data_IF_203329534179
#
_entry.id   IF_203329534179
#
_cell.length_a   1.000
_cell.length_b   1.000
_cell.length_c   1.000
_cell.angle_alpha   90.00
_cell.angle_beta   90.00
_cell.angle_gamma   90.00
#
_symmetry.space_group_name_H-M   'P 1'
#
loop_
_entity.id
_entity.type
_entity.pdbx_description
1 polymer ?
#
# COMPACT_ATOMS: atom_id res chain seq x y z
N UNK A 1 -16.94 8.53 23.02
CA UNK A 1 -17.16 9.30 22.16
C UNK A 1 -16.63 8.61 21.17
N UNK A 2 -15.06 9.21 21.17
CA UNK A 2 -14.17 9.61 20.22
C UNK A 2 -13.69 7.77 19.53
N UNK A 3 -13.79 6.80 20.48
CA UNK A 3 -13.19 5.45 20.60
C UNK A 3 -14.68 4.85 19.67
N UNK A 4 -15.50 5.45 20.16
CA UNK A 4 -16.38 4.62 19.28
C UNK A 4 -16.75 4.96 17.69
N UNK A 5 -16.44 6.17 17.54
CA UNK A 5 -16.38 6.97 16.31
C UNK A 5 -15.32 6.62 14.92
N UNK A 6 -14.28 5.83 15.72
CA UNK A 6 -12.81 5.52 14.88
C UNK A 6 -13.46 4.34 14.63
N UNK A 7 -14.10 3.33 15.80
CA UNK A 7 -14.67 2.36 15.61
C UNK A 7 -15.80 1.97 14.04
N UNK A 8 -16.54 2.75 13.95
CA UNK A 8 -17.89 2.88 13.58
C UNK A 8 -17.16 2.89 11.88
N UNK A 9 -16.31 3.94 12.09
CA UNK A 9 -15.58 4.37 10.55
C UNK A 9 -14.62 2.90 10.01
N UNK A 10 -14.25 2.75 10.69
CA UNK A 10 -13.06 1.31 10.20
C UNK A 10 -14.12 0.29 9.93
N UNK A 11 -15.42 0.34 10.45
CA UNK A 11 -16.38 -0.71 9.88
C UNK A 11 -17.11 -0.24 8.49
N UNK A 12 -17.20 1.08 8.80
CA UNK A 12 -18.11 1.73 7.63
C UNK A 12 -17.02 1.46 6.35
N UNK A 13 -15.57 1.97 6.45
CA UNK A 13 -14.35 1.54 5.63
C UNK A 13 -14.51 0.36 4.52
N UNK A 14 -14.28 -0.47 5.85
CA UNK A 14 -14.07 -2.18 5.91
C UNK A 14 -15.57 -2.26 4.97
N UNK A 15 -16.63 -2.27 4.72
CA UNK A 15 -17.78 -2.11 4.58
C UNK A 15 -18.04 -1.71 3.09
N UNK A 16 -17.49 -0.43 2.86
CA UNK A 16 -17.32 0.25 1.58
C UNK A 16 -16.39 -0.65 0.55
N UNK A 17 -15.60 -0.88 1.00
CA UNK A 17 -13.94 -1.69 0.31
C UNK A 17 -14.68 -3.25 0.14
N UNK A 18 -15.84 -3.92 0.70
CA UNK A 18 -15.99 -5.30 0.30
C UNK A 18 -17.15 -5.03 -0.91
N UNK A 19 -17.64 -3.91 -0.47
CA UNK A 19 -18.81 -3.58 -1.81
C UNK A 19 -18.49 -3.41 -2.91
N UNK A 20 -17.25 -2.32 -3.11
CA UNK A 20 -16.58 -1.91 -4.33
C UNK A 20 -16.05 -3.17 -4.81
N UNK A 21 -14.94 -3.88 -4.22
CA UNK A 21 -14.60 -5.08 -4.77
C UNK A 21 -15.83 -6.15 -5.33
N UNK A 22 -16.63 -6.92 -4.58
CA UNK A 22 -18.31 -7.60 -5.13
C UNK A 22 -18.78 -6.91 -6.49
N UNK A 23 -19.07 -5.62 -5.99
CA UNK A 23 -19.70 -5.07 -7.50
C UNK A 23 -18.94 -4.47 -8.43
N UNK A 24 -17.90 -4.26 -8.69
CA UNK A 24 -16.89 -4.42 -9.40
C UNK A 24 -16.23 -5.59 -10.05
N UNK A 25 -16.06 -6.48 -9.16
CA UNK A 25 -15.94 -8.05 -9.79
C UNK A 25 -17.13 -8.36 -10.12
N UNK A 26 -18.52 -7.92 -10.10
CA UNK A 26 -19.69 -8.25 -10.35
C UNK A 26 -20.05 -7.91 -12.09
N UNK A 27 -19.66 -6.24 -12.19
CA UNK A 27 -19.70 -5.37 -13.01
C UNK A 27 -18.71 -6.11 -14.13
N UNK A 28 -17.13 -6.45 -13.73
CA UNK A 28 -16.86 -6.99 -14.68
C UNK A 28 -17.09 -7.93 -15.49
N UNK A 29 -17.04 -9.17 -14.95
CA UNK A 29 -17.92 -10.17 -15.12
C UNK A 29 -19.06 -10.04 -16.25
N UNK A 30 -20.23 -9.61 -15.80
CA UNK A 30 -21.10 -9.32 -16.81
C UNK A 30 -20.74 -8.08 -18.29
N UNK A 31 -20.12 -7.52 -17.95
CA UNK A 31 -19.56 -6.63 -19.26
C UNK A 31 -18.92 -6.84 -20.28
N UNK A 32 -20.01 -7.48 -21.44
CA UNK A 32 -18.85 -7.76 -22.99
C UNK A 32 -18.59 -6.54 -23.25
N UNK A 33 -18.77 -5.72 -23.54
CA UNK A 33 -17.81 -4.67 -24.55
C UNK A 33 -16.56 -4.21 -24.12
N UNK A 34 -15.61 -4.83 -24.82
CA UNK A 34 -13.93 -4.64 -24.09
C UNK A 34 -13.74 -3.30 -23.75
N UNK A 35 -13.86 -2.05 -23.92
CA UNK A 35 -13.53 -0.70 -23.51
C UNK A 35 -14.45 -0.74 -21.96
N UNK A 36 -15.33 -0.70 -21.96
CA UNK A 36 -16.35 -0.62 -20.73
C UNK A 36 -16.00 -1.69 -19.83
N UNK A 37 -15.34 -3.38 -20.35
CA UNK A 37 -14.40 -4.09 -19.41
C UNK A 37 -13.57 -3.05 -18.44
N UNK A 38 -12.46 -2.84 -19.64
CA UNK A 38 -11.10 -2.28 -19.26
C UNK A 38 -11.26 -0.90 -18.36
N UNK A 39 -12.47 -0.13 -18.64
CA UNK A 39 -12.62 1.07 -17.89
C UNK A 39 -13.54 0.67 -16.19
N UNK A 40 -14.14 -0.38 -16.37
CA UNK A 40 -14.81 -0.67 -15.00
C UNK A 40 -13.67 -1.58 -14.01
N UNK A 41 -12.74 -2.48 -14.86
CA UNK A 41 -11.41 -3.00 -14.12
C UNK A 41 -10.62 -1.92 -13.58
N UNK A 42 -10.24 -1.01 -14.11
CA UNK A 42 -9.57 0.39 -13.54
C UNK A 42 -9.89 1.41 -12.44
N UNK A 43 -11.55 1.34 -12.93
CA UNK A 43 -12.13 2.15 -12.19
C UNK A 43 -12.75 1.68 -10.69
N UNK A 44 -12.22 -0.14 -10.77
CA UNK A 44 -12.24 -0.52 -9.43
C UNK A 44 -11.03 -0.30 -8.57
N UNK A 45 -10.15 -0.60 -9.21
CA UNK A 45 -8.60 -0.95 -8.53
C UNK A 45 -8.60 0.60 -8.32
N UNK A 46 -8.70 1.79 -9.07
CA UNK A 46 -8.55 3.33 -8.49
C UNK A 46 -9.45 3.08 -7.09
N UNK A 47 -10.92 3.09 -6.95
CA UNK A 47 -11.78 3.28 -6.10
C UNK A 47 -11.21 2.52 -4.52
N UNK A 48 -10.40 1.28 -5.15
CA UNK A 48 -10.22 0.59 -3.63
C UNK A 48 -9.07 1.04 -3.08
N UNK A 49 -7.69 1.52 -4.13
CA UNK A 49 -6.77 2.33 -3.98
C UNK A 49 -7.47 3.19 -2.91
N UNK A 50 -8.09 4.13 -3.08
CA UNK A 50 -8.67 5.30 -2.75
C UNK A 50 -9.34 5.04 -1.28
N UNK A 51 -9.94 3.96 -1.46
CA UNK A 51 -11.11 3.41 -0.06
C UNK A 51 -9.98 3.09 1.05
N UNK A 52 -8.48 2.32 0.67
CA UNK A 52 -7.58 1.79 1.31
C UNK A 52 -6.69 3.09 2.12
N UNK A 53 -6.22 4.25 0.74
CA UNK A 53 -5.86 5.02 1.04
C UNK A 53 -6.02 6.24 2.68
N UNK A 54 -7.62 6.20 2.14
CA UNK A 54 -8.64 7.11 3.55
C UNK A 54 -7.98 6.05 4.90
N UNK A 55 -8.59 4.57 4.92
CA UNK A 55 -8.08 3.81 6.05
C UNK A 55 -6.87 3.74 6.61
N UNK A 56 -5.90 4.08 5.73
CA UNK A 56 -4.51 4.04 6.20
C UNK A 56 -4.15 5.53 6.77
N UNK A 57 -4.60 6.82 6.36
CA UNK A 57 -4.12 7.83 6.36
C UNK A 57 -5.10 8.29 7.65
N UNK A 58 -6.00 7.82 7.81
CA UNK A 58 -6.75 8.10 9.24
C UNK A 58 -6.38 7.40 10.49
N UNK A 59 -4.96 6.93 10.43
CA UNK A 59 -3.99 6.74 11.29
C UNK A 59 -3.29 7.58 11.85
N UNK A 60 -2.55 8.85 10.72
CA UNK A 60 -2.18 9.53 10.99
C UNK A 60 -3.05 11.29 11.07
N UNK A 61 -4.06 11.13 11.19
CA UNK A 61 -5.11 12.29 10.80
C UNK A 61 -4.69 13.84 11.96
N UNK A 62 -3.89 13.41 12.91
CA UNK A 62 -3.68 14.27 14.13
C UNK A 62 -2.55 14.86 13.36
N UNK A 63 -1.80 14.44 12.61
CA UNK A 63 0.06 14.42 12.01
C UNK A 63 0.13 14.93 11.02
N UNK A 64 -1.02 15.27 9.94
CA UNK A 64 -0.91 15.74 8.84
C UNK A 64 -2.32 16.76 8.74
N UNK A 65 -2.30 17.97 8.23
CA UNK A 65 -2.96 18.88 7.81
C UNK A 65 -3.75 18.45 6.45
N UNK A 66 -5.01 18.99 6.39
CA UNK A 66 -6.13 18.14 5.62
C UNK A 66 -5.84 18.44 4.22
N UNK A 67 -5.23 19.35 3.72
CA UNK A 67 -4.68 19.35 1.92
C UNK A 67 -4.07 18.24 2.14
N UNK A 68 -2.47 17.93 2.82
CA UNK A 68 -1.66 16.71 2.95
C UNK A 68 -2.54 15.43 2.84
N UNK A 69 -3.13 15.22 3.92
CA UNK A 69 -3.99 14.24 3.85
C UNK A 69 -5.16 13.51 2.35
N UNK A 70 -5.58 14.75 2.01
CA UNK A 70 -6.50 14.56 0.54
C UNK A 70 -5.44 14.35 -0.58
N UNK A 71 -4.25 15.13 -0.24
CA UNK A 71 -3.26 14.64 -1.74
C UNK A 71 -3.13 13.56 -1.29
N UNK A 72 -2.86 12.52 -0.37
CA UNK A 72 -2.57 11.45 -0.11
C UNK A 72 -3.14 10.19 -0.77
N UNK A 73 -4.92 11.04 -0.19
CA UNK A 73 -5.49 9.72 -0.68
C UNK A 73 -5.81 9.83 -2.09
N UNK A 74 -5.77 11.04 -2.74
CA UNK A 74 -5.81 11.23 -4.42
C UNK A 74 -4.32 10.40 -4.68
N UNK A 75 -3.56 10.52 -5.07
CA UNK A 75 -1.81 9.86 -4.94
C UNK A 75 -2.46 8.65 -4.76
N UNK A 76 -2.80 7.67 -3.50
CA UNK A 76 -3.23 6.21 -3.74
C UNK A 76 -4.42 6.15 -4.82
N UNK A 77 -5.69 6.90 -5.23
CA UNK A 77 -6.56 6.41 -6.35
C UNK A 77 -5.69 6.73 -7.53
N UNK A 78 -4.89 7.57 -7.47
CA UNK A 78 -4.65 7.60 -8.88
C UNK A 78 -3.45 6.93 -9.09
N UNK A 79 -2.08 6.49 -8.13
CA UNK A 79 -1.18 5.55 -8.47
C UNK A 79 -2.10 4.08 -8.54
N UNK A 80 -3.38 3.95 -8.22
CA UNK A 80 -3.68 2.64 -8.23
C UNK A 80 -4.15 2.34 -9.43
N UNK A 81 -4.82 3.61 -10.05
CA UNK A 81 -5.29 3.38 -11.39
C UNK A 81 -3.94 3.49 -12.67
N UNK A 82 -2.85 4.23 -12.47
CA UNK A 82 -1.63 3.97 -13.51
C UNK A 82 -1.33 3.10 -13.05
N UNK A 83 -0.96 1.84 -12.60
CA UNK A 83 -0.33 0.83 -12.71
C UNK A 83 -1.04 -0.12 -13.70
N UNK A 84 -1.96 -0.08 -14.61
CA UNK A 84 -2.81 -0.43 -15.67
C UNK A 84 -2.52 0.21 -16.81
N UNK A 85 -1.86 1.52 -16.91
CA UNK A 85 -1.05 2.39 -18.06
C UNK A 85 0.07 1.60 -18.66
N UNK A 86 0.87 0.84 -17.63
CA UNK A 86 2.00 -0.36 -17.99
C UNK A 86 1.33 -1.14 -19.04
N UNK A 87 0.09 -1.47 -19.07
CA UNK A 87 -0.45 -2.26 -20.43
C UNK A 87 -0.20 -1.62 -21.79
N UNK A 88 -0.45 -0.32 -21.94
CA UNK A 88 0.10 0.66 -22.83
C UNK A 88 1.66 0.40 -23.18
N UNK A 89 2.29 1.09 -22.24
CA UNK A 89 3.38 0.88 -22.10
C UNK A 89 3.95 -0.24 -22.79
N UNK A 90 3.85 -1.17 -22.43
CA UNK A 90 4.09 -2.90 -22.91
C UNK A 90 3.34 -3.14 -24.30
N UNK A 91 2.34 -2.67 -24.74
CA UNK A 91 1.74 -2.43 -25.74
C UNK A 91 2.47 -2.19 -27.13
N UNK A 92 3.55 -0.99 -26.64
CA UNK A 92 4.10 0.26 -27.24
C UNK A 92 3.11 0.73 -28.17
N UNK A 93 1.99 0.90 -27.69
CA UNK A 93 0.30 1.65 -28.57
C UNK A 93 -0.43 2.04 -27.51
N UNK A 94 -1.17 3.29 -27.91
CA UNK A 94 -2.09 3.62 -27.14
C UNK A 94 -3.39 2.81 -27.61
N UNK A 95 -3.66 1.81 -28.49
CA UNK A 95 -5.11 1.34 -28.61
C UNK A 95 -5.22 0.44 -27.52
N UNK A 96 -6.18 0.52 -27.38
CA UNK A 96 -7.16 -0.58 -26.01
C UNK A 96 -6.78 -1.60 -26.50
N UNK A 97 -7.38 -1.99 -27.83
CA UNK A 97 -6.98 -3.59 -28.23
C UNK A 97 -5.64 -4.24 -27.99
N UNK A 98 -5.30 -3.54 -28.58
CA UNK A 98 -2.98 -3.77 -28.21
C UNK A 98 -2.69 -3.93 -26.82
N UNK A 99 -3.28 -3.03 -25.99
CA UNK A 99 -3.50 -3.07 -24.44
C UNK A 99 -3.44 -4.71 -23.50
N UNK A 100 -4.56 -4.84 -24.43
CA UNK A 100 -5.47 -6.01 -23.54
C UNK A 100 -5.29 -7.52 -24.15
N UNK A 101 -4.86 -7.44 -25.28
CA UNK A 101 -4.02 -8.64 -25.94
C UNK A 101 -2.59 -8.83 -25.78
N UNK A 102 -2.14 -8.60 -24.91
CA UNK A 102 -0.69 -8.74 -24.40
C UNK A 102 -0.45 -10.28 -24.22
N UNK A 103 0.84 -11.09 -25.19
CA UNK A 103 1.11 -11.84 -24.64
C UNK A 103 1.75 -12.12 -23.06
N UNK A 104 2.67 -11.25 -22.71
CA UNK A 104 3.21 -10.97 -21.20
C UNK A 104 2.86 -10.23 -20.33
N UNK A 105 2.43 -10.41 -19.35
CA UNK A 105 2.29 -9.43 -18.36
C UNK A 105 3.29 -8.35 -18.37
N UNK A 106 2.61 -7.34 -18.23
CA UNK A 106 3.18 -5.94 -18.46
C UNK A 106 4.49 -5.55 -16.72
N UNK A 107 4.97 -5.36 -16.79
CA UNK A 107 6.07 -4.89 -15.45
C UNK A 107 5.97 -4.77 -14.45
N UNK A 108 5.16 -3.70 -14.09
CA UNK A 108 4.17 -2.82 -12.70
C UNK A 108 3.30 -4.01 -11.92
N UNK A 109 2.70 -5.16 -13.09
CA UNK A 109 2.16 -6.24 -12.50
C UNK A 109 3.26 -7.86 -11.81
N UNK A 110 4.24 -7.40 -11.86
CA UNK A 110 5.35 -8.27 -10.73
C UNK A 110 4.96 -8.19 -9.66
N UNK A 111 4.87 -8.60 -8.31
CA UNK A 111 4.47 -8.93 -7.22
C UNK A 111 5.67 -8.29 -6.56
N UNK A 112 7.04 -8.91 -7.21
CA UNK A 112 8.47 -8.44 -6.35
C UNK A 112 8.17 -6.87 -6.10
N UNK A 113 7.76 -6.18 -7.18
CA UNK A 113 7.86 -4.48 -6.75
C UNK A 113 6.83 -4.67 -5.62
N UNK A 114 5.64 -4.90 -5.49
CA UNK A 114 4.89 -4.05 -3.89
C UNK A 114 5.83 -5.02 -2.33
N UNK A 115 6.59 -5.85 -2.79
CA UNK A 115 7.50 -6.34 -1.75
C UNK A 115 8.17 -5.48 -1.72
N UNK A 116 9.35 -5.46 -2.24
CA UNK A 116 10.81 -4.12 -2.33
C UNK A 116 9.71 -3.00 -1.82
N UNK A 117 8.77 -2.47 -2.26
CA UNK A 117 7.86 -1.20 -1.88
C UNK A 117 7.81 -1.93 -0.30
N UNK A 118 6.96 -2.46 -0.01
CA UNK A 118 7.08 -2.46 1.37
C UNK A 118 8.59 -2.66 2.41
N UNK A 119 9.68 -3.10 2.05
CA UNK A 119 10.67 -3.12 2.63
C UNK A 119 11.32 -2.24 2.87
N UNK A 120 11.30 -1.24 1.41
CA UNK A 120 11.47 0.15 1.43
C UNK A 120 10.71 1.37 2.48
N UNK A 121 9.87 1.05 2.46
CA UNK A 121 8.59 1.49 3.40
C UNK A 121 9.13 1.35 5.00
N UNK A 122 9.49 0.11 4.78
CA UNK A 122 9.68 -0.22 6.66
C UNK A 122 10.98 0.43 7.10
N UNK A 123 11.88 0.33 5.94
CA UNK A 123 13.34 1.45 6.05
C UNK A 123 12.96 2.69 6.45
N UNK A 124 12.24 3.39 5.83
CA UNK A 124 11.85 4.62 5.97
C UNK A 124 11.31 5.21 7.24
N UNK A 125 10.62 3.81 7.16
CA UNK A 125 9.84 3.93 8.98
C UNK A 125 10.61 4.18 10.18
N UNK A 126 11.49 3.11 9.91
CA UNK A 126 12.63 2.38 11.10
C UNK A 126 14.34 3.76 11.28
N UNK A 127 14.45 4.80 10.06
CA UNK A 127 14.99 5.79 10.01
C UNK A 127 14.19 7.02 10.13
N UNK A 128 12.81 6.56 10.66
CA UNK A 128 12.37 8.06 11.18
C UNK A 128 11.31 9.45 9.97
N UNK A 129 11.95 8.68 8.62
CA UNK A 129 11.28 9.44 7.56
C UNK A 129 10.09 9.79 7.65
N UNK A 130 9.04 10.30 8.63
CA UNK A 130 8.09 10.49 8.36
C UNK A 130 7.29 10.82 7.27
N UNK A 131 7.03 11.68 6.68
CA UNK A 131 7.05 12.27 5.38
C UNK A 131 6.85 11.28 4.24
N UNK A 132 8.22 10.59 3.85
CA UNK A 132 8.67 9.89 3.17
C UNK A 132 7.76 8.47 3.40
N UNK A 133 7.55 7.70 4.80
CA UNK A 133 7.07 6.73 4.78
C UNK A 133 5.34 6.79 4.66
N UNK A 134 4.97 7.86 4.53
CA UNK A 134 3.43 7.82 4.45
C UNK A 134 3.22 8.12 2.95
N UNK A 135 3.86 8.73 2.15
CA UNK A 135 4.28 8.73 0.82
C UNK A 135 3.98 6.92 0.49
N UNK A 136 5.60 6.49 1.08
CA UNK A 136 5.50 4.61 0.73
C UNK A 136 4.31 3.70 0.84
N UNK A 137 3.93 4.11 2.12
CA UNK A 137 2.47 3.52 2.86
C UNK A 137 1.32 3.52 1.75
N UNK A 138 1.29 4.60 1.36
CA UNK A 138 0.16 4.87 0.14
C UNK A 138 0.38 4.09 -1.17
N UNK A 139 1.88 4.36 -1.98
CA UNK A 139 1.94 3.04 -2.69
C UNK A 139 2.10 2.04 -2.11
N UNK A 140 2.18 2.06 -1.11
CA UNK A 140 1.90 0.28 -1.07
C UNK A 140 0.47 -0.41 -0.74
N UNK A 141 -0.42 0.81 -0.46
CA UNK A 141 -1.57 0.02 -0.24
C UNK A 141 -2.31 0.03 -1.93
N UNK A 142 -1.86 1.26 -2.96
CA UNK A 142 -2.41 1.22 -4.13
C UNK A 142 -1.84 -0.53 -5.06
N UNK A 143 -0.75 -0.44 -4.99
CA UNK A 143 0.32 -1.94 -5.31
C UNK A 143 0.03 -3.16 -4.68
N UNK A 144 -0.28 -3.04 -3.45
CA UNK A 144 -0.14 -4.32 -2.89
C UNK A 144 -2.21 -4.46 -3.21
N UNK A 145 -2.49 -3.64 -2.77
CA UNK A 145 -4.74 -3.80 -2.96
C UNK A 145 -4.52 -4.44 -5.13
N UNK A 146 -4.11 -3.49 -5.66
CA UNK A 146 -3.92 -3.78 -7.42
C UNK A 146 -3.88 -5.20 -7.34
N UNK A 147 -2.55 -5.40 -6.57
CA UNK A 147 -1.71 -7.01 -7.40
C UNK A 147 -2.78 -7.86 -6.34
N UNK A 148 -3.43 -7.83 -5.45
CA UNK A 148 -4.24 -8.97 -4.57
C UNK A 148 -5.43 -9.36 -5.37
N UNK A 149 -6.18 -8.07 -5.99
CA UNK A 149 -7.20 -8.13 -6.74
C UNK A 149 -6.78 -9.03 -8.19
N UNK A 150 -5.94 -8.59 -8.59
CA UNK A 150 -5.54 -9.21 -10.08
C UNK A 150 -5.17 -10.75 -10.04
N UNK A 151 -4.81 -10.91 -8.63
CA UNK A 151 -4.04 -12.44 -8.17
C UNK A 151 -5.55 -13.78 -7.94
N UNK A 152 -6.91 -13.16 -8.39
CA UNK A 152 -7.75 -14.07 -8.36
C UNK A 152 -7.67 -14.51 -9.92
N UNK A 153 -7.18 -13.82 -10.79
CA UNK A 153 -7.09 -14.46 -11.91
C UNK A 153 -6.07 -15.29 -12.58
N UNK A 154 -4.46 -14.42 -11.79
CA UNK A 154 -3.64 -15.07 -12.42
C UNK A 154 -2.89 -15.43 -11.31
N UNK A 155 -3.16 -15.32 -10.26
CA UNK A 155 -2.27 -15.50 -8.81
C UNK A 155 -1.24 -14.30 -9.18
N UNK A 156 -0.08 -14.53 -8.28
CA UNK A 156 0.99 -13.63 -7.73
C UNK A 156 1.78 -13.62 -8.86
N UNK A 157 2.24 -12.79 -9.31
CA UNK A 157 3.70 -13.36 -10.49
C UNK A 157 5.13 -12.76 -9.37
N UNK A 158 5.93 -13.28 -9.05
CA UNK A 158 6.99 -12.94 -8.50
C UNK A 158 8.09 -13.22 -8.95
N UNK A 159 8.69 -12.65 -9.33
CA UNK A 159 10.06 -13.09 -10.92
C UNK A 159 11.31 -12.53 -9.75
N UNK A 160 12.49 -14.27 -9.99
CA UNK A 160 12.38 -14.70 -10.94
C UNK A 160 11.61 -15.96 -10.88
N UNK A 161 10.99 -16.08 -9.87
CA UNK A 161 10.52 -17.49 -9.08
C UNK A 161 8.98 -18.19 -9.75
N UNK A 162 8.21 -17.52 -10.43
CA UNK A 162 7.24 -18.00 -11.85
C UNK A 162 5.63 -16.94 -10.71
N UNK A 163 4.93 -17.75 -11.13
CA UNK A 163 3.08 -17.70 -10.58
C UNK A 163 3.01 -18.28 -9.59
N UNK A 164 2.30 -18.10 -8.65
CA UNK A 164 1.37 -19.01 -7.83
C UNK A 164 0.10 -19.30 -8.78
N UNK A 165 -0.37 -19.97 -6.96
CA UNK A 165 -1.89 -20.31 -7.74
C UNK A 165 -2.79 -19.10 -7.55
N UNK A 166 -4.34 -19.13 -8.30
CA UNK A 166 -5.51 -18.36 -7.88
C UNK A 166 -5.60 -18.13 -6.91
N UNK A 167 -5.40 -16.94 -6.04
CA UNK A 167 -6.35 -16.31 -5.10
C UNK A 167 -7.92 -16.37 -4.34
N UNK A 168 -7.50 -16.97 -3.84
CA UNK A 168 -9.75 -17.37 -3.14
C UNK A 168 -10.39 -16.14 -2.75
N UNK A 169 -11.80 -15.97 -3.82
CA UNK A 169 -12.30 -14.97 -3.68
C UNK A 169 -11.99 -14.23 -2.08
N UNK A 170 -12.54 -15.33 -1.28
CA UNK A 170 -12.65 -14.61 0.53
C UNK A 170 -11.22 -14.10 0.79
N UNK A 171 -10.36 -14.88 0.56
CA UNK A 171 -9.17 -14.21 0.65
C UNK A 171 -8.21 -13.34 0.36
N UNK A 172 -8.91 -13.06 -1.24
CA UNK A 172 -8.85 -11.44 -1.36
C UNK A 172 -9.30 -10.29 -0.88
N UNK A 173 -10.25 -10.61 -0.97
CA UNK A 173 -11.57 -9.75 0.45
C UNK A 173 -10.69 -9.46 1.46
N UNK A 174 -10.43 -10.35 2.11
CA UNK A 174 -9.88 -10.35 3.64
C UNK A 174 -8.14 -9.35 3.31
N UNK A 175 -7.55 -9.82 2.43
CA UNK A 175 -6.01 -9.56 2.23
C UNK A 175 -6.53 -8.11 1.79
N UNK A 176 -7.66 -6.92 1.25
CA UNK A 176 -7.69 -5.91 0.57
C UNK A 176 -7.89 -5.23 2.10
N UNK A 177 -8.81 -5.78 2.86
CA UNK A 177 -9.48 -5.16 3.75
C UNK A 177 -8.51 -4.49 5.39
N UNK A 178 -7.06 -5.79 5.47
CA UNK A 178 -6.34 -6.15 6.08
C UNK A 178 -5.02 -5.21 5.92
N UNK A 179 -4.97 -4.93 4.25
CA UNK A 179 -3.36 -4.18 3.99
C UNK A 179 -3.59 -3.04 4.66
N UNK A 180 -4.38 -1.98 4.94
CA UNK A 180 -4.28 -0.08 5.43
C UNK A 180 -4.04 -0.55 6.78
N UNK A 181 -4.54 -1.41 7.85
CA UNK A 181 -3.95 -2.13 8.58
C UNK A 181 -2.82 -2.53 9.34
N UNK A 182 -2.72 -3.50 8.06
CA UNK A 182 -0.92 -4.34 8.83
C UNK A 182 0.26 -3.43 7.90
N UNK A 183 -0.44 -2.40 7.05
CA UNK A 183 0.63 -1.23 6.78
C UNK A 183 1.05 -0.22 8.01
N UNK A 184 -0.08 0.23 9.08
CA UNK A 184 0.02 0.95 9.72
C UNK A 184 0.57 -0.02 10.93
N UNK A 185 0.49 -0.80 11.12
CA UNK A 185 1.54 -1.89 12.39
C UNK A 185 2.31 -1.71 12.20
N UNK A 186 2.84 -2.19 10.52
CA UNK A 186 4.33 -2.18 10.49
C UNK A 186 4.90 -1.22 10.64
N UNK A 187 4.49 0.17 10.57
CA UNK A 187 4.91 1.27 10.12
C UNK A 187 5.00 1.83 11.83
N UNK A 188 4.07 1.63 12.47
CA UNK A 188 4.02 2.08 14.28
C UNK A 188 5.12 0.92 14.82
N UNK A 189 5.05 -0.17 14.54
CA UNK A 189 6.34 -1.40 14.88
C UNK A 189 8.09 -0.79 14.61
N UNK A 190 7.81 -0.46 13.49
CA UNK A 190 9.28 0.27 13.25
C UNK A 190 9.58 1.44 13.34
N UNK A 191 8.44 2.22 13.82
CA UNK A 191 9.10 3.70 14.00
C UNK A 191 9.22 3.54 16.14
N UNK A 192 8.58 2.63 16.33
CA UNK A 192 8.37 2.37 18.15
C UNK A 192 10.22 2.06 18.71
N UNK A 193 10.17 1.05 17.93
CA UNK A 193 11.46 -0.12 17.84
C UNK A 193 12.83 0.68 17.62
N UNK A 194 12.75 1.21 16.42
CA UNK A 194 14.09 2.37 16.15
C UNK A 194 14.07 3.74 17.55
N UNK A 195 12.98 3.99 18.03
CA UNK A 195 13.32 4.95 18.79
C UNK A 195 13.88 4.71 20.18
N UNK A 196 13.50 2.96 20.38
CA UNK A 196 14.00 2.27 21.96
C UNK A 196 15.27 2.23 21.80
N UNK A 197 16.06 2.08 20.61
CA UNK A 197 17.11 1.42 19.81
C UNK A 197 18.04 2.86 20.18
N UNK A 198 17.59 3.63 19.35
CA UNK A 198 18.35 4.81 19.56
C UNK A 198 18.38 5.40 20.74
N UNK A 199 17.17 5.17 21.80
CA UNK A 199 17.53 6.15 23.20
C UNK A 199 18.22 5.35 23.67
N UNK A 200 18.37 3.99 23.75
CA UNK A 200 19.33 3.03 24.76
C UNK A 200 20.78 3.49 23.69
N UNK A 201 21.25 3.67 22.64
CA UNK A 201 22.02 3.80 22.10
C UNK A 201 23.08 4.98 22.86
N UNK A 202 22.04 6.45 22.73
CA UNK A 202 22.07 7.92 23.13
C UNK A 202 22.62 8.05 24.51
N UNK A 203 22.10 6.67 25.23
CA UNK A 203 21.73 6.46 27.17
C UNK A 203 23.65 6.21 27.18
N UNK A 204 24.01 4.25 26.15
CA UNK A 204 25.36 3.96 26.12
C UNK A 204 26.72 5.17 25.83
N UNK A 205 26.31 6.05 25.14
CA UNK A 205 27.03 6.81 24.50
C UNK A 205 27.34 7.96 25.70
N UNK A 206 26.03 8.74 26.20
CA UNK A 206 26.09 9.88 27.11
C UNK A 206 27.37 9.11 28.52
N UNK A 207 27.03 7.83 28.56
CA UNK A 207 27.52 7.07 29.61
C UNK A 207 29.31 7.21 29.30
N UNK A 208 29.44 6.83 28.01
CA UNK A 208 31.02 6.29 27.69
C UNK A 208 31.59 7.84 27.69
N UNK A 209 30.96 8.55 27.65
CA UNK A 209 31.74 10.41 27.68
C UNK A 209 31.78 10.75 28.78
N UNK A 210 30.55 9.92 29.71
CA UNK A 210 30.82 10.74 31.47
C UNK A 210 31.66 9.79 31.85
N UNK A 211 31.99 8.42 31.58
CA UNK A 211 32.86 7.82 31.82
C UNK A 211 34.41 8.33 31.60
N UNK A 212 34.75 8.79 30.25
CA UNK A 212 35.91 8.95 30.11
C UNK A 212 36.48 10.03 30.68
N UNK A 213 35.50 11.34 30.74
CA UNK A 213 35.52 12.56 30.80
C UNK A 213 36.26 12.27 32.68
N UNK A 214 35.92 11.78 33.11
CA UNK A 214 35.85 11.55 35.05
C UNK A 214 37.23 11.18 34.78
N UNK A 215 37.89 10.47 33.79
CA UNK A 215 39.15 9.69 33.67
C UNK A 215 40.55 10.90 33.32
N UNK A 216 39.85 12.06 32.67
CA UNK A 216 41.06 13.00 32.25
C UNK A 216 41.34 14.03 33.60
N UNK A 217 40.50 14.12 34.54
CA UNK A 217 40.88 15.50 35.99
C UNK A 217 41.53 14.44 37.05
N UNK A 218 41.98 13.18 36.87
CA UNK A 218 42.63 12.30 37.96
C UNK A 218 44.53 12.35 37.04
N UNK A 219 44.74 13.67 36.84
CA UNK A 219 46.64 13.49 36.94
C UNK A 219 47.28 15.19 37.87
#
# INVERSE_FOLDING_TARGET
>A
MHIQLVVYVRLILATLVSITCIVGDNLLETTRHPLLKALCDNATHAIVGGLTGIAFIMHFYDKLSNVAGWTLIFACFAVSSFIDLDHFAAAKSLSLYAATNLSDRPFLHCTTIPLVLVFVFAAASMLQYFKTSLVLGIVCCAFLTHHTRDAIRHGYWICPFGHTDRVPYSLYLIITIVTPYALFLLHSFCRGNFALLNFTMAGKYYDRTTQNGAKMFIV
#
